data_IF_279179634106
#
_entry.id   IF_279179634106
#
_cell.length_a   1.000
_cell.length_b   1.000
_cell.length_c   1.000
_cell.angle_alpha   90.00
_cell.angle_beta   90.00
_cell.angle_gamma   90.00
#
_symmetry.space_group_name_H-M   'P 1'
#
loop_
_entity.id
_entity.type
_entity.pdbx_description
1 polymer ?
#
# COMPACT_ATOMS: atom_id res chain seq x y z
N UNK A 1 2.27 -7.84 26.77
CA UNK A 1 1.30 -7.73 26.54
C UNK A 1 0.98 -6.22 25.83
N UNK A 2 0.38 -5.42 24.81
CA UNK A 2 0.26 -4.52 24.15
C UNK A 2 -0.97 -3.96 25.10
N UNK A 3 -0.61 -2.69 25.63
CA UNK A 3 -2.01 -1.75 26.02
C UNK A 3 -3.24 -2.08 24.96
N UNK A 4 -4.10 -1.72 25.78
CA UNK A 4 -5.37 -1.92 25.11
C UNK A 4 -5.39 -0.66 24.12
N UNK A 5 -5.02 0.22 24.90
CA UNK A 5 -4.94 1.94 23.92
C UNK A 5 -4.14 1.83 22.25
N UNK A 6 -3.21 1.38 22.75
CA UNK A 6 -2.12 0.78 21.41
C UNK A 6 -2.70 -0.26 20.50
N UNK A 7 -3.72 -0.99 21.06
CA UNK A 7 -4.34 -2.30 19.86
C UNK A 7 -5.34 -1.45 19.52
N UNK A 8 -6.51 -0.27 20.24
CA UNK A 8 -7.10 0.78 19.62
C UNK A 8 -6.89 1.19 18.67
N UNK A 9 -5.57 1.77 18.62
CA UNK A 9 -4.90 2.76 18.06
C UNK A 9 -4.62 1.84 16.29
N UNK A 10 -3.96 0.85 16.41
CA UNK A 10 -3.46 0.15 15.63
C UNK A 10 -4.75 -0.42 14.37
N UNK A 11 -5.61 -1.20 15.28
CA UNK A 11 -7.01 -1.08 14.78
C UNK A 11 -7.42 -0.06 13.83
N UNK A 12 -7.64 1.14 14.40
CA UNK A 12 -8.48 2.32 13.83
C UNK A 12 -7.38 2.65 12.60
N UNK A 13 -6.29 3.19 12.54
CA UNK A 13 -4.47 3.17 11.39
C UNK A 13 -5.15 1.97 10.37
N UNK A 14 -5.43 1.00 10.85
CA UNK A 14 -5.43 -0.45 9.57
C UNK A 14 -7.26 -0.19 8.90
N UNK A 15 -8.16 0.43 9.82
CA UNK A 15 -9.47 0.57 9.23
C UNK A 15 -9.26 1.94 8.48
N UNK A 16 -8.61 2.77 8.51
CA UNK A 16 -8.40 4.22 7.77
C UNK A 16 -7.36 3.52 6.61
N UNK A 17 -6.19 2.73 6.77
CA UNK A 17 -5.55 2.53 5.62
C UNK A 17 -6.40 1.86 4.51
N UNK A 18 -7.30 0.64 4.73
CA UNK A 18 -8.10 -0.06 3.85
C UNK A 18 -8.95 1.06 3.25
N UNK A 19 -9.90 1.82 4.00
CA UNK A 19 -10.61 3.24 3.87
C UNK A 19 -10.12 3.75 2.26
N UNK A 20 -9.00 4.10 3.08
CA UNK A 20 -7.94 4.89 1.37
C UNK A 20 -7.80 4.28 0.77
N UNK A 21 -7.25 3.12 0.80
CA UNK A 21 -6.99 1.96 -0.33
C UNK A 21 -8.41 1.82 -1.22
N UNK A 22 -9.80 1.61 -0.70
CA UNK A 22 -10.33 1.51 -1.58
C UNK A 22 -11.21 2.79 -2.07
N UNK A 23 -10.60 3.67 -1.44
CA UNK A 23 -11.31 5.11 -2.53
C UNK A 23 -10.26 5.32 -3.72
N UNK A 24 -8.77 4.53 -3.36
CA UNK A 24 -8.10 5.05 -4.59
C UNK A 24 -8.31 4.35 -5.56
N UNK A 25 -8.60 3.12 -5.17
CA UNK A 25 -8.75 1.79 -6.28
C UNK A 25 -9.75 2.20 -7.15
N UNK A 26 -11.14 2.80 -6.68
CA UNK A 26 -12.18 2.95 -7.54
C UNK A 26 -11.44 4.52 -8.57
N UNK A 27 -10.17 4.63 -8.48
CA UNK A 27 -9.72 6.15 -9.31
C UNK A 27 -8.58 5.82 -10.02
N UNK A 28 -8.08 4.28 -10.17
CA UNK A 28 -6.98 3.55 -10.49
C UNK A 28 -7.74 3.29 -12.15
N UNK A 29 -6.32 2.97 -12.94
CA UNK A 29 -6.26 2.08 -13.86
C UNK A 29 -6.05 1.46 -14.20
N UNK A 30 -6.15 0.47 -13.76
CA UNK A 30 -5.64 -1.04 -13.61
C UNK A 30 -4.92 -1.63 -14.25
N UNK A 31 -5.27 -1.21 -15.71
CA UNK A 31 -4.20 -1.33 -17.02
C UNK A 31 -3.09 -0.43 -17.01
N UNK A 32 -3.02 0.56 -16.62
CA UNK A 32 -1.44 1.39 -16.77
C UNK A 32 -0.72 0.57 -15.34
N UNK A 33 -1.53 0.22 -14.49
CA UNK A 33 -0.37 -0.47 -13.48
C UNK A 33 0.41 -1.74 -13.92
N UNK A 34 -0.54 -2.91 -14.93
CA UNK A 34 -0.04 -3.92 -15.66
C UNK A 34 0.81 -3.48 -16.37
N UNK A 35 1.51 -2.04 -16.86
CA UNK A 35 2.10 -1.69 -17.83
C UNK A 35 3.08 -0.98 -16.76
N UNK A 36 3.19 -0.15 -15.92
CA UNK A 36 3.88 -0.25 -15.06
C UNK A 36 4.90 -1.34 -14.14
N UNK A 37 3.92 -2.55 -13.91
CA UNK A 37 4.43 -3.94 -13.01
C UNK A 37 6.03 -4.24 -13.97
N UNK A 38 4.82 -4.30 -15.52
CA UNK A 38 5.89 -5.13 -16.87
C UNK A 38 7.14 -4.24 -16.70
N UNK A 39 6.88 -3.27 -16.93
CA UNK A 39 8.20 -1.74 -16.91
C UNK A 39 9.52 -2.24 -15.98
N UNK A 40 8.79 -2.02 -14.65
CA UNK A 40 9.61 -2.31 -13.73
C UNK A 40 10.59 -3.47 -13.35
N UNK A 41 9.10 -4.32 -13.32
CA UNK A 41 9.39 -6.13 -13.34
C UNK A 41 9.30 -7.02 -12.18
N UNK A 42 8.58 -7.91 -12.04
CA UNK A 42 8.32 -8.32 -10.43
C UNK A 42 9.44 -8.64 -9.24
N UNK A 43 10.37 -8.32 -10.01
CA UNK A 43 12.14 -8.84 -8.69
C UNK A 43 11.88 -7.36 -7.69
N UNK A 44 11.76 -6.23 -8.74
CA UNK A 44 11.89 -4.78 -7.98
C UNK A 44 10.73 -4.95 -7.03
N UNK A 45 9.84 -5.12 -7.93
CA UNK A 45 8.24 -5.06 -6.52
C UNK A 45 8.42 -5.41 -5.94
N UNK A 46 8.67 -6.59 -5.88
CA UNK A 46 8.59 -7.95 -4.32
C UNK A 46 9.99 -7.23 -3.62
N UNK A 47 10.36 -6.63 -3.96
CA UNK A 47 11.73 -6.01 -3.25
C UNK A 47 10.87 -4.67 -2.34
N UNK A 48 10.10 -4.14 -3.34
CA UNK A 48 9.74 -3.12 -2.98
C UNK A 48 8.39 -2.90 -1.60
N UNK A 49 7.63 -4.07 -1.98
CA UNK A 49 7.02 -4.24 -0.88
C UNK A 49 7.30 -4.56 0.74
N UNK A 50 8.53 -5.80 0.35
CA UNK A 50 9.02 -5.97 1.29
C UNK A 50 9.83 -5.14 2.22
N UNK A 51 9.74 -3.50 1.74
CA UNK A 51 10.57 -2.24 2.41
C UNK A 51 9.51 -1.67 2.98
N UNK A 52 8.49 -1.72 2.10
CA UNK A 52 7.14 -1.22 2.65
C UNK A 52 6.46 -2.16 3.80
N UNK A 53 6.84 -3.01 3.97
CA UNK A 53 6.21 -4.16 5.26
C UNK A 53 6.89 -3.19 6.78
N UNK A 54 8.09 -2.73 6.41
CA UNK A 54 9.05 -1.84 7.66
C UNK A 54 8.22 -0.82 8.26
N UNK A 55 7.06 0.10 7.20
CA UNK A 55 6.58 1.40 7.16
C UNK A 55 5.03 0.91 7.51
N UNK A 56 4.66 0.02 7.45
CA UNK A 56 3.12 -0.56 8.12
C UNK A 56 2.44 -0.15 9.82
N UNK A 57 3.22 0.85 10.43
CA UNK A 57 2.45 1.34 11.75
C UNK A 57 2.22 2.64 11.94
N UNK A 58 1.44 2.82 12.68
CA UNK A 58 1.33 4.10 12.52
C UNK A 58 2.22 5.60 13.36
N UNK A 59 3.61 4.90 13.95
CA UNK A 59 4.32 5.10 14.23
C UNK A 59 5.99 5.14 13.41
N UNK A 60 5.36 5.17 12.03
CA UNK A 60 6.68 4.81 11.24
C UNK A 60 7.19 6.40 10.86
N UNK A 61 8.54 6.47 10.65
CA UNK A 61 9.31 7.68 10.64
C UNK A 61 9.02 8.33 9.22
N UNK A 62 8.77 9.75 9.16
CA UNK A 62 8.17 10.69 8.28
C UNK A 62 9.29 10.68 7.81
N UNK A 63 10.98 10.00 7.58
CA UNK A 63 11.86 10.53 7.31
C UNK A 63 12.06 9.19 6.18
N UNK A 64 11.64 8.18 6.84
CA UNK A 64 11.71 6.63 6.06
C UNK A 64 10.31 6.96 5.10
N UNK A 65 9.36 7.24 5.78
CA UNK A 65 8.60 7.63 4.28
C UNK A 65 8.77 8.39 2.83
N UNK A 66 8.97 9.56 3.37
CA UNK A 66 10.04 10.19 2.09
C UNK A 66 11.13 9.48 1.72
N UNK A 67 11.75 8.99 2.01
CA UNK A 67 12.96 8.24 1.56
C UNK A 67 12.37 7.20 0.49
N UNK A 68 11.43 6.53 1.24
CA UNK A 68 10.70 5.41 -0.01
C UNK A 68 9.85 6.23 -0.95
N UNK A 69 9.46 7.34 -0.58
CA UNK A 69 8.61 7.82 -1.96
C UNK A 69 9.62 8.14 -2.79
N UNK A 70 10.63 8.79 -2.37
CA UNK A 70 11.46 9.40 -3.15
C UNK A 70 12.43 8.29 -3.80
N UNK A 71 12.53 7.08 -3.36
CA UNK A 71 12.98 5.79 -3.95
C UNK A 71 12.26 5.18 -5.42
N UNK A 72 10.70 5.09 -4.81
CA UNK A 72 9.59 4.67 -5.93
C UNK A 72 9.50 6.07 -6.83
N UNK A 73 9.46 7.04 -7.44
CA UNK A 73 9.68 8.12 -7.75
C UNK A 73 10.88 8.20 -8.87
N UNK A 74 12.30 8.09 -8.07
CA UNK A 74 13.52 7.83 -8.66
C UNK A 74 14.07 6.75 -9.73
N UNK A 75 13.43 5.01 -8.90
CA UNK A 75 14.33 3.96 -9.16
C UNK A 75 13.24 3.37 -9.92
N UNK A 76 11.67 2.89 -9.45
CA UNK A 76 11.13 2.88 -9.72
C UNK A 76 9.56 2.49 -10.77
N UNK A 77 10.11 4.00 -11.58
CA UNK A 77 9.18 4.69 -12.45
C UNK A 77 8.47 4.82 -12.05
N UNK A 78 7.97 5.77 -10.63
CA UNK A 78 7.11 6.04 -9.61
C UNK A 78 6.23 7.37 -10.26
N UNK A 79 6.51 7.92 -11.90
CA UNK A 79 5.96 8.73 -12.28
C UNK A 79 4.84 7.88 -13.00
N UNK A 80 5.50 6.69 -13.48
CA UNK A 80 3.92 6.18 -14.04
C UNK A 80 3.06 5.49 -13.23
N UNK A 81 3.68 4.74 -12.04
CA UNK A 81 2.97 3.94 -11.10
C UNK A 81 1.84 5.53 -10.30
N UNK A 82 2.39 7.00 -10.39
CA UNK A 82 1.22 7.17 -9.76
C UNK A 82 0.15 8.18 -10.61
N UNK A 83 0.35 8.04 -12.02
CA UNK A 83 -0.62 8.29 -13.00
C UNK A 83 -0.92 7.28 -13.02
N UNK A 84 -1.20 6.07 -12.39
CA UNK A 84 -2.33 5.22 -12.21
C UNK A 84 -3.57 5.57 -11.73
N UNK A 85 -3.58 6.87 -10.58
CA UNK A 85 -3.82 7.07 -9.79
C UNK A 85 -4.45 8.57 -10.54
N UNK A 86 -5.21 7.96 -11.43
CA UNK A 86 -6.10 9.37 -12.32
C UNK A 86 -5.28 10.72 -11.82
N UNK A 87 -6.50 11.56 -10.60
CA UNK A 87 -6.59 12.66 -10.21
C UNK A 87 -5.36 12.53 -8.79
N UNK A 88 -5.67 11.86 -8.39
CA UNK A 88 -5.47 11.39 -6.56
C UNK A 88 -3.34 11.11 -6.85
N UNK A 89 -3.22 10.77 -7.90
CA UNK A 89 -2.02 10.03 -8.08
C UNK A 89 -0.39 11.21 -7.54
N UNK A 90 -0.83 12.98 -8.07
CA UNK A 90 -0.39 13.73 -7.81
C UNK A 90 0.03 14.14 -5.76
N UNK A 91 -0.90 14.00 -5.47
CA UNK A 91 -1.58 13.92 -4.36
C UNK A 91 -0.51 13.15 -3.21
N UNK A 92 -0.36 11.97 -3.94
CA UNK A 92 -0.31 10.70 -3.13
C UNK A 92 1.24 11.00 -3.51
N UNK A 93 2.27 11.11 -4.03
CA UNK A 93 3.50 11.23 -4.18
C UNK A 93 4.02 12.45 -3.50
N UNK A 94 3.19 13.70 -3.13
CA UNK A 94 3.08 14.83 -2.82
C UNK A 94 3.10 14.82 -1.19
N UNK A 95 2.21 13.85 -1.01
CA UNK A 95 1.96 13.41 0.59
C UNK A 95 3.11 12.23 1.16
N UNK A 96 3.39 11.46 0.44
CA UNK A 96 4.37 10.69 0.50
C UNK A 96 5.51 11.44 0.65
N UNK A 97 6.31 12.47 -0.10
CA UNK A 97 7.50 13.45 0.21
C UNK A 97 7.11 13.90 1.33
N UNK A 98 5.58 14.66 2.00
CA UNK A 98 5.63 14.94 3.71
C UNK A 98 5.86 14.02 4.89
N UNK A 99 5.72 12.57 4.73
CA UNK A 99 5.87 11.90 5.16
C UNK A 99 4.46 11.28 5.88
N UNK A 100 3.54 11.19 5.10
CA UNK A 100 2.18 10.89 5.31
C UNK A 100 2.24 9.28 5.70
N UNK A 101 1.73 9.38 7.51
CA UNK A 101 1.93 7.85 7.70
C UNK A 101 1.23 7.05 6.74
N UNK A 102 0.25 6.83 6.50
CA UNK A 102 -0.94 6.53 5.30
C UNK A 102 -0.46 6.08 3.88
N UNK A 103 0.62 6.76 3.41
CA UNK A 103 1.26 6.65 2.23
C UNK A 103 1.35 5.80 2.07
N UNK A 104 2.67 5.32 2.78
CA UNK A 104 2.93 3.64 2.43
C UNK A 104 2.05 2.08 2.37
N UNK A 105 0.86 2.47 3.62
CA UNK A 105 0.63 1.30 3.98
C UNK A 105 -0.72 1.33 3.20
N UNK A 106 -1.04 2.24 2.54
CA UNK A 106 -2.35 2.49 1.45
C UNK A 106 -1.57 1.81 -0.05
N UNK A 107 -0.56 2.07 -0.31
CA UNK A 107 0.72 2.51 -1.34
C UNK A 107 0.37 0.74 -1.45
N UNK A 108 1.25 -0.05 -0.45
CA UNK A 108 1.27 -1.57 -0.29
C UNK A 108 -0.21 -2.23 -0.10
N UNK A 109 -1.01 -1.94 0.42
CA UNK A 109 -2.21 -2.61 0.02
C UNK A 109 -2.86 -2.59 -1.14
N UNK A 110 -2.71 -1.83 -2.26
CA UNK A 110 -2.81 -1.70 -3.36
C UNK A 110 -1.79 -2.56 -4.29
N UNK A 111 -0.42 -2.25 -4.19
CA UNK A 111 0.13 -3.11 -5.05
C UNK A 111 0.16 -4.63 -4.72
N UNK A 112 0.12 -4.83 -3.35
CA UNK A 112 0.18 -6.57 -3.02
C UNK A 112 -1.48 -7.12 -3.71
N UNK A 113 -2.37 -6.40 -3.43
CA UNK A 113 -4.15 -6.51 -3.79
C UNK A 113 -3.61 -6.72 -5.55
N UNK A 114 -3.61 -6.00 -6.05
CA UNK A 114 -3.60 -6.17 -7.46
C UNK A 114 -2.61 -7.19 -7.99
N UNK A 115 -1.10 -7.32 -7.55
CA UNK A 115 -0.44 -8.44 -7.55
C UNK A 115 -0.95 -9.90 -6.98
N UNK A 116 -1.26 -10.53 -6.10
CA UNK A 116 -2.04 -11.22 -5.69
C UNK A 116 -3.32 -11.92 -6.34
N UNK A 117 -4.42 -10.67 -6.87
CA UNK A 117 -5.45 -11.17 -7.30
C UNK A 117 -4.99 -10.54 -9.02
N UNK A 118 -4.42 -11.03 -9.75
CA UNK A 118 -4.21 -11.32 -10.76
C UNK A 118 -5.77 -11.70 -11.67
N UNK A 119 -6.52 -11.68 -11.16
CA UNK A 119 -8.25 -12.07 -11.75
C UNK A 119 -9.16 -11.43 -11.61
N UNK A 120 -8.66 -10.01 -10.85
CA UNK A 120 -10.25 -8.67 -10.53
C UNK A 120 -10.03 -7.81 -11.58
N UNK A 121 -11.53 -7.83 -11.85
CA UNK A 121 -12.31 -6.78 -12.85
C UNK A 121 -12.98 -5.75 -12.03
N UNK A 122 -13.44 -6.22 -10.61
CA UNK A 122 -14.17 -5.17 -10.10
C UNK A 122 -14.16 -5.01 -8.72
N UNK A 123 -14.43 -3.56 -8.29
CA UNK A 123 -14.37 -3.31 -6.96
C UNK A 123 -15.13 -4.44 -5.72
N UNK A 124 -16.10 -4.57 -6.27
CA UNK A 124 -17.02 -5.80 -5.55
C UNK A 124 -16.38 -7.23 -4.71
N UNK A 125 -14.93 -7.44 -5.38
CA UNK A 125 -14.63 -8.40 -5.07
C UNK A 125 -13.37 -8.37 -4.16
N UNK A 126 -13.42 -6.91 -3.60
CA UNK A 126 -12.72 -5.96 -2.52
C UNK A 126 -13.33 -6.91 -1.08
N UNK A 127 -14.89 -7.03 -1.09
CA UNK A 127 -16.04 -6.97 0.02
C UNK A 127 -16.23 -8.48 -0.01
N UNK A 128 -15.79 -9.62 -0.68
CA UNK A 128 -15.76 -11.22 -0.24
C UNK A 128 -14.32 -11.39 0.03
N UNK A 129 -13.21 -10.60 0.01
CA UNK A 129 -12.01 -10.79 0.56
C UNK A 129 -12.10 -10.65 2.20
N UNK A 130 -12.97 -10.35 2.76
CA UNK A 130 -12.91 -9.65 4.25
C UNK A 130 -12.61 -11.26 5.24
N UNK A 131 -13.01 -12.46 4.77
CA UNK A 131 -12.81 -13.32 5.49
C UNK A 131 -10.97 -14.30 4.94
N UNK A 132 -10.44 -13.54 4.18
CA UNK A 132 -9.04 -14.34 3.19
C UNK A 132 -8.04 -13.36 3.88
N UNK A 133 -8.32 -11.42 4.06
CA UNK A 133 -7.93 -10.77 4.47
C UNK A 133 -7.34 -10.98 6.10
N UNK A 134 -8.21 -11.18 6.64
CA UNK A 134 -8.32 -11.65 7.84
C UNK A 134 -6.99 -12.52 8.37
N UNK A 135 -6.78 -13.57 7.22
CA UNK A 135 -6.22 -14.68 7.46
C UNK A 135 -4.92 -14.21 7.33
N UNK A 136 -4.39 -13.08 6.51
CA UNK A 136 -3.46 -12.36 6.03
C UNK A 136 -2.87 -11.27 7.43
N UNK A 137 -3.80 -10.68 7.81
CA UNK A 137 -3.52 -10.13 8.96
C UNK A 137 -3.36 -10.76 10.16
N UNK A 138 -3.98 -11.69 10.16
CA UNK A 138 -3.93 -12.91 11.40
C UNK A 138 -1.75 -13.42 11.40
N UNK A 139 -1.74 -13.71 9.89
CA UNK A 139 0.33 -14.30 9.59
C UNK A 139 1.23 -13.52 9.90
N UNK A 140 0.86 -12.20 10.24
CA UNK A 140 1.88 -11.27 10.78
C UNK A 140 1.83 -11.55 12.06
N UNK A 141 3.00 -12.37 12.61
CA UNK A 141 3.04 -12.25 13.62
C UNK A 141 4.03 -11.88 14.22
N UNK A 142 4.40 -10.98 14.97
CA UNK A 142 5.80 -10.40 15.28
C UNK A 142 6.82 -11.18 16.25
N UNK A 143 6.23 -12.22 17.16
CA UNK A 143 6.54 -12.78 17.87
C UNK A 143 7.63 -13.88 16.81
N UNK A 144 7.77 -13.80 15.88
CA UNK A 144 8.33 -15.04 15.05
C UNK A 144 9.76 -14.27 14.57
N UNK A 145 10.31 -13.16 14.06
CA UNK A 145 11.30 -12.33 13.84
C UNK A 145 12.55 -12.53 15.08
#
# INVERSE_FOLDING_TARGET
>A
MMSDVRQKELEAFWLEVIHRAKMLLSDMNVGSFYQWRESVGDRKIKRLLKLMELLLCPESSKLEINFLTDMIISQLNGQELFSCFKISGKKIAKEGMKGDIYCMPVLYVLIRYLIDNTRIVSPSDFELDREASLNLTLRFNPDKM
#
